data_IF_611090177527
#
_entry.id   IF_611090177527
#
_cell.length_a   1.000
_cell.length_b   1.000
_cell.length_c   1.000
_cell.angle_alpha   90.00
_cell.angle_beta   90.00
_cell.angle_gamma   90.00
#
_symmetry.space_group_name_H-M   'P 1'
#
loop_
_entity.id
_entity.type
_entity.pdbx_description
1 polymer ?
#
# COMPACT_ATOMS: atom_id res chain seq x y z
N UNK A 1 4.26 8.94 -26.16
CA UNK A 1 4.38 7.12 -25.70
C UNK A 1 6.28 6.55 -25.92
N UNK A 2 6.86 5.92 -24.79
CA UNK A 2 7.39 5.31 -24.94
C UNK A 2 7.87 4.49 -25.93
N UNK A 3 9.39 3.86 -26.65
CA UNK A 3 9.35 2.75 -27.91
C UNK A 3 9.35 1.70 -27.18
N UNK A 4 9.48 0.43 -27.79
CA UNK A 4 9.34 -0.93 -27.18
C UNK A 4 10.58 -0.95 -26.57
N UNK A 5 11.06 -1.53 -25.82
CA UNK A 5 12.11 -2.39 -25.56
C UNK A 5 13.38 -1.15 -25.21
N UNK A 6 12.76 0.01 -24.56
CA UNK A 6 13.92 1.15 -24.06
C UNK A 6 15.11 0.80 -22.63
N UNK A 7 13.90 0.50 -21.88
CA UNK A 7 14.13 0.38 -20.46
C UNK A 7 15.29 -0.16 -19.98
N UNK A 8 16.21 -0.80 -19.00
CA UNK A 8 16.47 -1.63 -18.38
C UNK A 8 16.26 -2.03 -17.13
N UNK A 9 15.43 -1.40 -16.61
CA UNK A 9 14.35 -1.82 -15.65
C UNK A 9 13.18 -0.63 -15.44
N UNK A 10 12.25 -1.12 -14.26
CA UNK A 10 10.91 -0.68 -14.33
C UNK A 10 11.01 -0.75 -12.48
N UNK A 11 10.50 0.41 -12.21
CA UNK A 11 10.55 0.43 -10.46
C UNK A 11 8.65 1.33 -10.00
N UNK A 12 7.58 0.04 -9.73
CA UNK A 12 6.76 0.70 -9.06
C UNK A 12 6.51 1.17 -7.55
N UNK A 13 6.55 2.14 -6.72
CA UNK A 13 6.33 2.10 -5.62
C UNK A 13 4.39 2.37 -5.60
N UNK A 14 3.91 1.81 -4.61
CA UNK A 14 2.67 2.23 -4.69
C UNK A 14 1.71 2.75 -5.61
N UNK A 15 2.31 2.02 -6.33
CA UNK A 15 1.38 2.73 -8.00
C UNK A 15 0.22 1.84 -8.65
N UNK A 16 0.48 0.31 -8.61
CA UNK A 16 -0.33 -0.38 -9.69
C UNK A 16 -1.74 -0.70 -8.70
N UNK A 17 -1.69 -0.98 -7.54
CA UNK A 17 -2.83 -0.87 -6.54
C UNK A 17 -4.04 0.52 -6.74
N UNK A 18 -3.41 1.72 -7.76
CA UNK A 18 -4.37 2.48 -7.76
C UNK A 18 -4.86 2.36 -9.12
N UNK A 19 -3.99 1.48 -10.39
CA UNK A 19 -4.76 1.42 -11.29
C UNK A 19 -6.00 0.19 -11.24
N UNK A 20 -6.78 0.31 -11.74
CA UNK A 20 -8.08 -0.34 -12.12
C UNK A 20 -7.82 -1.67 -12.63
N UNK A 21 -6.96 -1.88 -13.53
CA UNK A 21 -6.98 -2.90 -14.11
C UNK A 21 -5.72 -3.11 -14.23
N UNK A 22 -4.30 -3.80 -13.92
CA UNK A 22 -3.23 -3.61 -13.65
C UNK A 22 -3.11 -4.37 -15.33
N UNK A 23 -3.48 -5.42 -15.61
CA UNK A 23 -3.13 -6.41 -16.40
C UNK A 23 -2.32 -5.30 -17.65
N UNK A 24 -2.85 -4.43 -18.48
CA UNK A 24 -2.98 -3.71 -19.45
C UNK A 24 -1.34 -3.22 -18.86
N UNK A 25 -1.64 -2.59 -17.52
CA UNK A 25 -0.69 -1.21 -17.45
C UNK A 25 0.70 -2.45 -17.10
N UNK A 26 0.85 -3.78 -16.69
CA UNK A 26 2.13 -4.70 -16.57
C UNK A 26 2.35 -4.84 -18.34
N UNK A 27 0.82 -5.13 -19.17
CA UNK A 27 1.91 -5.15 -20.54
C UNK A 27 2.20 -3.98 -21.16
N UNK A 28 2.00 -3.10 -20.66
CA UNK A 28 2.85 -1.82 -21.49
C UNK A 28 4.13 -1.56 -20.49
N UNK A 29 4.14 -2.31 -18.88
CA UNK A 29 5.60 -2.04 -18.39
C UNK A 29 6.37 -3.15 -19.27
N UNK A 30 5.79 -4.28 -19.20
CA UNK A 30 6.74 -5.52 -20.52
C UNK A 30 7.11 -5.25 -21.84
N UNK A 31 6.11 -3.94 -22.56
CA UNK A 31 6.31 -3.46 -23.67
C UNK A 31 7.95 -2.66 -23.88
N UNK A 32 7.96 -1.81 -23.16
CA UNK A 32 8.91 -0.98 -22.62
C UNK A 32 10.19 -1.35 -22.28
N UNK A 33 10.15 -2.47 -21.57
CA UNK A 33 11.87 -3.22 -21.09
C UNK A 33 11.96 -4.25 -22.00
N UNK A 34 13.22 -4.24 -21.88
CA UNK A 34 14.05 -4.92 -22.26
C UNK A 34 14.22 -6.62 -22.18
N UNK A 35 14.26 -7.30 -23.14
CA UNK A 35 13.92 -8.54 -22.57
C UNK A 35 15.32 -8.92 -21.23
N UNK A 36 14.71 -9.48 -20.49
CA UNK A 36 15.84 -10.12 -19.33
C UNK A 36 16.05 -8.79 -18.44
N UNK A 37 15.33 -7.94 -18.66
CA UNK A 37 15.30 -6.62 -17.69
C UNK A 37 14.46 -6.78 -16.63
N UNK A 38 14.67 -6.30 -15.44
CA UNK A 38 14.00 -6.58 -14.42
C UNK A 38 12.45 -5.31 -13.63
N UNK A 39 11.82 -5.96 -13.59
CA UNK A 39 10.59 -5.27 -13.10
C UNK A 39 11.09 -5.42 -11.22
N UNK A 40 10.57 -4.02 -10.75
CA UNK A 40 10.41 -4.11 -9.08
C UNK A 40 8.73 -3.36 -8.85
N UNK A 41 8.14 -4.09 -8.02
CA UNK A 41 6.89 -2.96 -7.73
C UNK A 41 7.25 -3.48 -5.90
N UNK A 42 6.69 -2.20 -5.47
CA UNK A 42 7.00 -2.26 -4.06
C UNK A 42 4.55 -2.32 -3.80
N UNK A 43 4.23 -2.66 -3.08
CA UNK A 43 2.87 -2.65 -2.81
C UNK A 43 2.30 -3.19 -1.17
N UNK A 44 1.34 -2.28 -1.04
CA UNK A 44 0.91 -3.10 0.54
C UNK A 44 -0.28 -4.03 0.60
N UNK A 45 -0.29 -4.86 1.73
CA UNK A 45 -0.87 -5.69 2.42
C UNK A 45 -2.07 -4.75 3.01
N UNK A 46 -2.73 -3.93 2.68
CA UNK A 46 -3.61 -3.14 3.37
C UNK A 46 -4.49 -3.17 4.02
N UNK A 47 -5.14 -4.47 3.65
CA UNK A 47 -6.20 -5.53 4.61
C UNK A 47 -5.44 -5.71 6.04
N UNK A 48 -4.27 -6.11 6.30
CA UNK A 48 -3.19 -6.00 7.26
C UNK A 48 -2.69 -5.19 8.22
N UNK A 49 -3.04 -3.74 6.93
CA UNK A 49 -2.34 -2.75 7.95
C UNK A 49 -3.25 -2.38 9.44
N UNK A 50 -2.30 -2.15 10.42
CA UNK A 50 -3.34 -1.63 11.69
C UNK A 50 -2.70 -0.85 12.73
N UNK A 51 -3.69 -0.36 12.97
CA UNK A 51 -3.20 0.96 14.18
C UNK A 51 -3.79 0.17 15.24
N UNK A 52 -2.58 0.45 16.52
CA UNK A 52 -3.23 0.09 18.21
C UNK A 52 -3.53 1.39 18.98
N UNK A 53 -3.97 1.24 20.00
CA UNK A 53 -4.59 2.68 21.41
C UNK A 53 -5.76 3.37 20.83
N UNK A 54 -6.17 3.09 19.59
CA UNK A 54 -7.39 3.73 19.55
C UNK A 54 -8.93 2.84 19.88
N UNK A 55 -9.85 3.10 20.41
CA UNK A 55 -10.89 2.07 20.25
C UNK A 55 -10.95 1.10 18.97
N UNK A 56 -11.23 -0.11 19.34
CA UNK A 56 -11.61 -0.69 18.25
C UNK A 56 -12.71 -0.35 16.86
N UNK A 57 -14.07 -0.24 17.41
CA UNK A 57 -15.13 0.70 16.90
C UNK A 57 -14.76 1.86 16.20
N UNK A 58 -13.59 2.76 16.39
CA UNK A 58 -13.27 3.69 15.45
C UNK A 58 -12.18 3.17 14.70
N UNK A 59 -10.79 1.92 14.93
CA UNK A 59 -10.36 1.32 14.19
C UNK A 59 -10.74 1.28 13.26
N UNK A 60 -11.78 0.33 13.44
CA UNK A 60 -13.03 -0.52 12.13
C UNK A 60 -13.25 0.57 11.16
N UNK A 61 -14.16 1.64 11.51
CA UNK A 61 -14.76 2.70 10.98
C UNK A 61 -14.09 3.28 10.35
N UNK A 62 -13.13 4.21 9.98
CA UNK A 62 -11.68 4.43 9.99
C UNK A 62 -11.10 2.94 8.42
N UNK A 63 -10.98 1.98 9.07
CA UNK A 63 -10.13 1.26 8.06
C UNK A 63 -11.27 0.93 7.40
N UNK A 64 -12.55 0.59 7.42
CA UNK A 64 -13.57 0.25 6.45
C UNK A 64 -13.56 1.21 5.30
N UNK A 65 -13.64 2.64 5.88
CA UNK A 65 -14.06 3.98 5.17
C UNK A 65 -12.65 4.18 3.88
N UNK A 66 -11.46 3.89 4.83
CA UNK A 66 -10.07 3.76 3.74
C UNK A 66 -9.78 2.51 2.56
N UNK A 67 -10.53 1.37 2.95
CA UNK A 67 -10.84 0.18 1.72
C UNK A 67 -11.25 1.31 0.65
N UNK A 68 -11.65 2.51 0.45
CA UNK A 68 -11.73 2.99 -0.92
C UNK A 68 -10.72 4.12 -2.11
N UNK A 69 -9.82 3.82 -0.95
CA UNK A 69 -8.89 4.58 -1.27
C UNK A 69 -7.60 4.12 -2.53
N UNK A 70 -7.91 2.54 -2.96
CA UNK A 70 -7.00 1.90 -3.81
C UNK A 70 -8.02 0.84 -4.44
N UNK A 71 -7.75 0.37 -5.63
CA UNK A 71 -8.38 -0.80 -6.38
C UNK A 71 -8.20 -2.13 -5.51
N UNK A 72 -6.92 -2.32 -5.77
CA UNK A 72 -6.61 -3.68 -4.98
C UNK A 72 -5.63 -3.62 -3.71
N UNK A 73 -6.98 -3.72 -2.45
CA UNK A 73 -6.13 -4.09 -0.81
C UNK A 73 -5.19 -4.94 -0.87
N UNK A 74 -5.16 -6.02 -1.52
CA UNK A 74 -4.15 -6.96 -1.61
C UNK A 74 -2.94 -6.84 -2.52
N UNK A 75 -2.59 -6.63 -3.40
CA UNK A 75 -2.32 -6.15 -5.03
C UNK A 75 -1.08 -7.49 -4.94
N UNK A 76 -0.25 -7.21 -3.57
CA UNK A 76 0.98 -8.33 -3.72
C UNK A 76 0.66 -9.88 -3.89
N UNK A 77 -0.35 -10.32 -3.25
CA UNK A 77 -1.17 -11.43 -3.19
C UNK A 77 -1.54 -11.82 -5.15
N UNK A 78 -2.14 -10.78 -5.75
CA UNK A 78 -2.96 -10.96 -7.06
C UNK A 78 -1.77 -10.91 -8.31
N UNK A 79 -0.30 -10.48 -7.85
CA UNK A 79 0.99 -9.88 -8.48
C UNK A 79 1.26 -11.26 -8.70
N UNK A 80 0.97 -12.68 -8.49
CA UNK A 80 1.33 -14.03 -8.54
C UNK A 80 1.15 -14.64 -10.01
N UNK A 81 -0.28 -14.07 -10.01
CA UNK A 81 -0.76 -14.90 -11.27
C UNK A 81 -0.89 -13.48 -12.60
N UNK A 82 -0.72 -12.43 -12.35
CA UNK A 82 -0.46 -11.50 -13.20
C UNK A 82 0.48 -10.76 -14.26
N UNK A 83 2.04 -10.86 -13.02
CA UNK A 83 2.88 -10.99 -13.74
C UNK A 83 3.09 -12.05 -14.92
N UNK A 84 3.19 -13.23 -14.66
CA UNK A 84 3.14 -14.15 -16.12
C UNK A 84 2.24 -14.09 -16.88
N UNK A 85 0.93 -14.01 -16.30
CA UNK A 85 -0.32 -13.41 -17.65
C UNK A 85 -0.03 -12.23 -18.63
N UNK A 86 1.14 -11.68 -18.20
CA UNK A 86 1.79 -10.53 -18.63
C UNK A 86 3.13 -10.44 -19.24
N UNK A 87 3.85 -11.51 -19.41
CA UNK A 87 5.05 -11.57 -19.99
C UNK A 87 6.81 -11.28 -18.78
N UNK A 88 6.24 -11.76 -17.65
CA UNK A 88 7.20 -11.74 -16.86
C UNK A 88 7.38 -13.01 -15.96
N UNK A 89 8.46 -13.41 -15.53
CA UNK A 89 9.16 -14.69 -14.84
C UNK A 89 10.23 -14.40 -14.09
N UNK A 90 10.23 -15.36 -13.24
CA UNK A 90 11.68 -15.52 -12.08
C UNK A 90 10.79 -14.79 -10.94
N UNK A 91 9.65 -14.84 -10.54
CA UNK A 91 9.12 -13.72 -9.80
C UNK A 91 9.43 -14.16 -8.72
N UNK A 92 10.22 -13.10 -7.20
CA UNK A 92 10.65 -13.24 -6.17
C UNK A 92 9.71 -12.25 -5.31
N UNK A 93 9.79 -12.70 -4.29
CA UNK A 93 8.87 -11.83 -2.79
C UNK A 93 9.47 -11.14 -1.53
N UNK A 94 9.62 -10.20 -1.38
CA UNK A 94 10.63 -9.94 0.02
C UNK A 94 9.55 -9.20 0.94
N UNK A 95 9.60 -9.68 2.39
CA UNK A 95 8.33 -9.18 2.96
C UNK A 95 9.44 -7.61 3.81
N UNK A 96 8.54 -6.42 3.72
CA UNK A 96 9.27 -5.45 4.04
C UNK A 96 8.72 -4.71 5.48
N UNK A 97 7.99 -5.91 5.58
CA UNK A 97 6.97 -5.16 7.39
C UNK A 97 7.72 -4.70 8.13
N UNK A 98 7.16 -3.81 9.25
CA UNK A 98 7.57 -3.02 9.96
C UNK A 98 6.44 -2.49 11.22
N UNK A 99 6.83 -2.26 12.34
CA UNK A 99 6.00 -2.01 13.51
C UNK A 99 6.73 -0.60 14.12
N UNK A 100 5.83 0.44 14.46
CA UNK A 100 5.83 1.92 15.05
C UNK A 100 5.16 1.82 16.04
N UNK A 101 5.78 2.28 17.20
CA UNK A 101 5.74 2.22 18.66
C UNK A 101 5.62 3.38 18.96
N UNK A 102 5.67 4.35 18.25
CA UNK A 102 6.06 5.95 18.49
C UNK A 102 4.85 6.59 17.94
N UNK A 103 4.47 8.08 17.24
CA UNK A 103 3.89 8.76 16.80
C UNK A 103 4.27 9.95 16.75
N UNK A 104 5.41 10.24 15.79
CA UNK A 104 5.66 11.45 15.62
C UNK A 104 6.28 11.99 14.08
N UNK A 105 6.46 13.24 13.84
CA UNK A 105 6.98 13.53 12.72
C UNK A 105 7.66 12.42 12.37
N UNK A 106 7.72 12.29 11.15
CA UNK A 106 9.03 11.33 10.28
C UNK A 106 8.85 10.14 10.09
N UNK A 107 7.56 9.34 10.95
CA UNK A 107 7.02 8.33 10.83
C UNK A 107 6.37 7.39 10.15
N UNK A 108 5.99 6.93 9.12
CA UNK A 108 4.71 6.34 8.34
C UNK A 108 3.53 6.36 8.91
N UNK A 109 3.24 5.87 10.29
CA UNK A 109 1.98 6.14 10.92
C UNK A 109 1.56 7.65 10.95
N UNK A 110 2.33 8.29 11.63
CA UNK A 110 2.27 9.48 12.11
C UNK A 110 1.21 10.24 10.41
N UNK A 111 1.86 9.84 9.07
CA UNK A 111 1.36 10.78 8.04
C UNK A 111 0.13 10.02 7.66
N UNK A 112 -0.17 8.25 7.68
CA UNK A 112 -0.91 7.84 7.12
C UNK A 112 -1.77 7.69 8.01
N UNK A 113 -1.85 7.64 9.22
CA UNK A 113 -3.20 8.36 10.27
C UNK A 113 -4.31 9.37 10.05
N UNK A 114 -3.39 10.62 10.00
CA UNK A 114 -3.86 12.02 9.30
C UNK A 114 -4.43 11.63 7.88
N UNK A 115 -4.02 11.18 6.60
CA UNK A 115 -4.29 10.69 5.68
C UNK A 115 -5.86 9.91 5.54
N UNK A 116 -5.55 8.93 6.35
CA UNK A 116 -6.74 8.14 6.61
C UNK A 116 -8.06 8.99 7.36
N UNK A 117 -7.73 9.28 8.41
CA UNK A 117 -8.51 10.04 9.08
C UNK A 117 -9.54 11.29 7.80
N UNK A 118 -8.88 11.86 7.17
CA UNK A 118 -8.85 13.22 6.29
C UNK A 118 -9.85 11.68 5.42
N UNK A 119 -9.40 11.01 4.88
CA UNK A 119 -10.05 9.94 3.34
C UNK A 119 -11.28 9.87 3.61
N UNK A 120 -11.29 9.25 5.40
CA UNK A 120 -12.73 8.66 5.76
C UNK A 120 -13.88 9.87 6.07
N UNK A 121 -13.11 10.60 6.46
CA UNK A 121 -14.72 12.18 6.48
C UNK A 121 -15.27 12.14 4.93
N UNK A 122 -14.13 11.97 3.70
CA UNK A 122 -14.82 11.56 2.14
C UNK A 122 -16.35 11.01 1.85
N UNK A 123 -15.70 9.58 2.97
CA UNK A 123 -16.42 8.50 2.64
C UNK A 123 -17.57 8.34 3.81
N UNK A 124 -18.30 9.66 4.31
CA UNK A 124 -19.14 9.56 5.37
C UNK A 124 -18.93 9.12 7.01
N UNK A 125 -17.48 8.82 7.47
CA UNK A 125 -17.33 9.08 8.76
C UNK A 125 -17.14 10.58 9.32
N UNK A 126 -18.23 10.86 10.10
CA UNK A 126 -17.94 12.43 10.82
C UNK A 126 -16.65 12.63 11.25
N UNK A 127 -16.29 14.17 10.83
CA UNK A 127 -15.38 14.53 11.52
C UNK A 127 -15.12 14.55 12.96
N UNK A 128 -16.01 14.43 13.87
CA UNK A 128 -15.87 14.17 15.03
C UNK A 128 -15.25 13.12 15.86
N UNK A 129 -16.00 11.37 15.06
CA UNK A 129 -15.19 10.28 14.97
C UNK A 129 -13.41 10.28 14.80
N UNK A 130 -13.29 11.13 13.29
CA UNK A 130 -12.02 11.34 12.93
C UNK A 130 -11.46 11.82 13.96
N UNK A 131 -11.47 12.65 14.05
CA UNK A 131 -10.74 13.57 14.86
C UNK A 131 -10.48 12.72 16.54
N UNK A 132 -11.44 12.12 17.17
CA UNK A 132 -11.95 11.10 18.44
C UNK A 132 -10.59 10.12 17.82
N UNK A 133 -10.54 9.15 16.85
CA UNK A 133 -9.59 8.52 16.82
C UNK A 133 -8.40 9.20 16.78
N UNK A 134 -8.00 10.23 16.37
CA UNK A 134 -6.51 10.78 15.69
C UNK A 134 -5.98 11.06 17.19
N UNK A 135 -7.14 11.78 17.89
CA UNK A 135 -7.08 11.62 19.28
C UNK A 135 -6.44 10.71 20.73
N UNK A 136 -7.08 9.73 20.09
CA UNK A 136 -6.85 8.24 21.10
C UNK A 136 -5.57 7.83 20.49
N UNK A 137 -4.88 7.79 19.61
CA UNK A 137 -3.99 7.79 18.93
C UNK A 137 -2.39 8.40 19.48
N UNK A 138 -2.76 10.08 20.05
CA UNK A 138 -1.99 10.62 20.46
C UNK A 138 -1.75 10.23 21.74
N UNK A 139 -2.88 10.21 22.45
CA UNK A 139 -2.86 9.76 23.78
C UNK A 139 -2.58 8.34 24.23
N UNK A 140 -2.72 7.53 23.32
CA UNK A 140 -2.49 6.46 23.33
C UNK A 140 -0.17 5.89 23.27
N UNK A 141 0.09 6.80 22.21
CA UNK A 141 2.02 7.49 21.96
C UNK A 141 1.55 7.94 23.54
N UNK A 142 1.33 9.03 24.02
CA UNK A 142 1.62 9.50 25.27
C UNK A 142 2.08 8.62 26.67
N UNK A 143 0.93 7.53 26.21
CA UNK A 143 1.22 6.71 27.13
C UNK A 143 1.77 5.27 27.27
N UNK A 144 2.92 5.27 26.12
CA UNK A 144 3.25 4.23 25.26
C UNK A 144 2.67 2.74 24.75
N UNK A 145 1.22 2.86 24.50
CA UNK A 145 0.09 2.14 24.22
C UNK A 145 -0.18 2.04 23.10
N UNK A 146 0.98 3.41 22.02
CA UNK A 146 1.00 2.89 20.86
C UNK A 146 1.01 2.17 19.68
N UNK A 147 0.62 1.66 18.66
CA UNK A 147 1.41 0.47 17.52
C UNK A 147 0.72 1.26 16.22
N UNK A 148 1.48 0.79 15.16
CA UNK A 148 1.24 0.69 13.94
C UNK A 148 2.01 -0.67 13.11
N UNK A 149 1.50 -1.01 12.71
CA UNK A 149 1.75 -2.38 11.83
C UNK A 149 2.10 -2.15 10.35
N UNK A 150 2.63 -2.31 9.31
CA UNK A 150 2.50 -1.72 8.03
C UNK A 150 3.20 -2.77 7.18
N UNK A 151 2.48 -3.91 6.63
CA UNK A 151 2.92 -4.68 5.46
C UNK A 151 3.12 -4.03 3.97
N UNK A 152 4.30 -3.99 3.61
CA UNK A 152 4.86 -3.60 2.21
C UNK A 152 5.66 -4.63 1.75
N UNK A 153 5.27 -5.15 0.54
CA UNK A 153 5.93 -6.25 0.14
C UNK A 153 6.33 -5.88 -1.45
N UNK A 154 7.89 -6.52 -1.66
CA UNK A 154 8.96 -6.01 -2.51
C UNK A 154 8.27 -7.54 -3.50
N UNK A 155 7.66 -7.17 -4.58
CA UNK A 155 7.73 -8.06 -5.62
C UNK A 155 8.93 -7.59 -7.01
N UNK A 156 9.54 -8.68 -7.11
CA UNK A 156 10.58 -8.50 -8.05
C UNK A 156 10.00 -9.96 -9.06
N UNK A 157 10.37 -9.58 -10.61
CA UNK A 157 10.58 -10.15 -11.68
C UNK A 157 11.02 -9.60 -13.27
N UNK A 158 11.11 -10.76 -13.63
CA UNK A 158 12.03 -10.68 -15.15
C UNK A 158 11.52 -10.49 -16.41
N UNK A 159 11.21 -9.75 -17.36
CA UNK A 159 10.77 -9.53 -18.35
C UNK A 159 10.87 -11.07 -19.52
N UNK A 160 10.01 -11.64 -19.56
CA UNK A 160 10.14 -12.59 -20.72
C UNK A 160 9.68 -12.51 -21.94
#
# INVERSE_FOLDING_TARGET
PCATEVFDGLVGIQTYEYVKDVGPALKEARRVLKLGCPIAIVSILWDHCKFYGAEEVLNQAIFEAFKAHCFHQMLPMELSHLLPDNGFGSISRQNLSYIETTLHAGMAGFYLSKLMALFATTQGVSETKAELWLSQLAKADQEGRFGFVNFPVLTTATAI
#
